data_IF_682884262604
#
_entry.id   IF_682884262604
#
_cell.length_a   1.000
_cell.length_b   1.000
_cell.length_c   1.000
_cell.angle_alpha   90.00
_cell.angle_beta   90.00
_cell.angle_gamma   90.00
#
_symmetry.space_group_name_H-M   'P 1'
#
loop_
_entity.id
_entity.type
_entity.pdbx_description
1 polymer ?
#
# COMPACT_ATOMS: atom_id res chain seq x y z
N UNK A 1 -4.64 0.37 -9.88
CA UNK A 1 -4.51 -0.77 -9.06
C UNK A 1 -4.71 -0.61 -7.92
N UNK A 2 -5.63 -0.86 -7.01
CA UNK A 2 -5.43 -0.85 -5.66
C UNK A 2 -6.08 -2.04 -5.03
N UNK A 3 -4.87 -2.44 -4.06
CA UNK A 3 -4.56 -3.83 -3.75
C UNK A 3 -5.02 -4.26 -2.25
N UNK A 4 -5.91 -4.49 -1.58
CA UNK A 4 -5.86 -4.54 0.06
C UNK A 4 -5.62 -6.33 0.29
N UNK A 5 -4.63 -6.83 0.02
CA UNK A 5 -4.56 -8.34 0.10
C UNK A 5 -2.73 -8.42 -0.26
N UNK A 6 -2.31 -9.76 0.30
CA UNK A 6 -1.11 -10.28 0.15
C UNK A 6 -1.34 -11.88 1.08
N UNK A 7 -0.36 -12.31 0.99
CA UNK A 7 0.39 -13.85 1.79
C UNK A 7 0.97 -13.40 3.07
N UNK A 8 1.14 -14.25 4.01
CA UNK A 8 1.60 -13.97 5.49
C UNK A 8 2.98 -14.58 5.12
N UNK A 9 4.10 -14.32 4.52
CA UNK A 9 5.31 -15.08 4.23
C UNK A 9 5.95 -14.09 3.33
N UNK A 10 7.23 -13.57 4.31
CA UNK A 10 8.32 -12.61 3.25
C UNK A 10 8.37 -13.54 1.89
N UNK A 11 9.06 -12.53 1.25
CA UNK A 11 9.10 -12.67 -0.43
C UNK A 11 10.10 -11.88 -1.08
N UNK A 12 10.82 -12.05 -1.95
CA UNK A 12 11.80 -11.57 -2.67
C UNK A 12 11.52 -11.13 -3.92
N UNK A 13 10.35 -10.66 -4.09
CA UNK A 13 9.67 -10.28 -5.10
C UNK A 13 9.79 -11.33 -6.67
N UNK A 14 10.42 -12.16 -6.55
CA UNK A 14 10.21 -13.35 -7.57
C UNK A 14 8.84 -14.19 -8.18
N UNK A 15 8.57 -14.08 -7.04
CA UNK A 15 7.25 -15.23 -7.25
C UNK A 15 6.01 -14.70 -7.93
N UNK A 16 4.98 -15.88 -8.77
CA UNK A 16 4.56 -15.46 -9.53
C UNK A 16 3.28 -14.14 -9.70
N UNK A 17 2.89 -13.81 -7.97
CA UNK A 17 2.18 -12.40 -7.85
C UNK A 17 2.71 -11.58 -7.90
N UNK A 18 3.87 -11.53 -7.72
CA UNK A 18 4.90 -10.16 -7.39
C UNK A 18 5.37 -10.10 -9.27
N UNK A 19 5.19 -10.98 -10.14
CA UNK A 19 5.98 -10.84 -11.50
C UNK A 19 4.65 -10.24 -12.29
N UNK A 20 3.34 -11.00 -11.79
CA UNK A 20 2.15 -10.42 -12.46
C UNK A 20 1.69 -8.64 -12.01
N UNK A 21 2.41 -8.12 -11.31
CA UNK A 21 1.88 -6.88 -10.93
C UNK A 21 3.01 -5.70 -11.76
N UNK A 22 4.42 -6.62 -11.70
CA UNK A 22 5.48 -6.31 -12.71
C UNK A 22 4.96 -6.13 -13.86
N UNK A 23 4.54 -6.98 -14.61
CA UNK A 23 3.78 -7.39 -15.86
C UNK A 23 2.72 -6.02 -16.10
N UNK A 24 1.93 -5.50 -15.03
CA UNK A 24 0.67 -4.74 -14.95
C UNK A 24 1.53 -3.48 -15.21
N UNK A 25 2.46 -3.31 -14.06
CA UNK A 25 2.96 -1.81 -14.09
C UNK A 25 3.74 -2.11 -15.69
N UNK A 26 4.27 -2.79 -16.07
CA UNK A 26 4.53 -2.54 -17.60
C UNK A 26 3.61 -2.42 -18.50
N UNK A 27 2.82 -2.85 -18.29
CA UNK A 27 1.54 -2.10 -19.42
C UNK A 27 0.98 -1.12 -18.79
N UNK A 28 1.48 0.05 -18.35
CA UNK A 28 1.04 1.27 -17.94
C UNK A 28 -0.26 1.64 -16.63
N UNK A 29 0.20 0.16 -16.05
CA UNK A 29 -1.24 0.06 -14.49
C UNK A 29 -0.67 0.80 -13.84
N UNK A 30 -0.14 1.99 -12.54
CA UNK A 30 -0.40 2.20 -11.41
C UNK A 30 -0.69 0.83 -10.17
N UNK A 31 0.23 -0.08 -9.61
CA UNK A 31 -0.18 -1.29 -8.63
C UNK A 31 -0.58 -0.50 -7.21
N UNK A 32 -0.88 -0.13 -6.94
CA UNK A 32 -1.10 0.29 -5.24
C UNK A 32 -1.28 -0.73 -3.92
N UNK A 33 -0.31 -1.49 -3.49
CA UNK A 33 -0.40 -2.48 -2.75
C UNK A 33 -0.53 -2.32 -0.76
N UNK A 34 -1.64 -3.02 0.01
CA UNK A 34 -1.17 -3.09 0.98
C UNK A 34 -0.13 -3.53 1.97
N UNK A 35 1.20 -3.11 2.68
CA UNK A 35 2.09 -4.16 3.40
C UNK A 35 1.64 -5.14 4.35
N UNK A 36 0.53 -5.16 4.58
CA UNK A 36 0.72 -6.38 5.53
C UNK A 36 0.44 -5.64 6.90
N UNK A 37 0.09 -6.55 7.97
CA UNK A 37 -0.26 -5.63 9.56
C UNK A 37 0.12 -7.09 10.75
N UNK A 38 0.94 -7.57 10.31
CA UNK A 38 1.86 -8.34 11.37
C UNK A 38 2.99 -7.80 12.29
N UNK A 39 3.05 -6.27 11.97
CA UNK A 39 4.03 -5.43 12.70
C UNK A 39 5.49 -5.97 12.37
N UNK A 40 5.86 -6.82 11.43
CA UNK A 40 7.08 -7.33 11.24
C UNK A 40 7.90 -6.66 10.25
N UNK A 41 9.23 -6.92 10.54
CA UNK A 41 10.12 -6.97 9.16
C UNK A 41 9.86 -7.86 8.30
N UNK A 42 8.86 -7.98 7.57
CA UNK A 42 8.30 -9.31 6.62
C UNK A 42 7.53 -7.91 5.35
N UNK A 43 8.01 -8.30 3.96
CA UNK A 43 7.32 -7.71 2.93
C UNK A 43 7.23 -8.87 2.05
N UNK A 44 5.26 -8.60 2.61
CA UNK A 44 4.62 -10.25 1.82
C UNK A 44 4.81 -10.31 -0.05
N UNK A 45 4.30 -10.87 -0.79
CA UNK A 45 3.79 -11.29 -1.99
C UNK A 45 2.69 -10.48 -1.74
N UNK A 46 2.02 -9.67 -3.04
CA UNK A 46 2.66 -9.06 -3.84
C UNK A 46 3.17 -7.71 -3.78
N UNK A 47 3.31 -7.39 -2.36
CA UNK A 47 4.05 -5.78 -2.38
C UNK A 47 5.67 -5.73 -2.21
N UNK A 48 6.32 -7.20 -2.16
CA UNK A 48 7.45 -7.15 -2.61
C UNK A 48 7.38 -7.42 -4.34
N UNK A 49 7.00 -6.99 -5.24
CA UNK A 49 7.37 -6.78 -6.45
C UNK A 49 8.12 -5.46 -6.54
N UNK A 50 9.12 -5.69 -7.77
CA UNK A 50 9.66 -4.53 -7.65
C UNK A 50 9.16 -3.14 -8.58
N UNK A 51 7.90 -3.14 -9.16
CA UNK A 51 7.41 -2.00 -9.33
C UNK A 51 5.77 -1.78 -8.93
N UNK A 52 5.63 -2.44 -7.62
CA UNK A 52 4.88 -2.32 -6.66
C UNK A 52 4.64 -0.89 -6.01
N UNK A 53 3.80 -0.12 -5.94
CA UNK A 53 3.88 0.90 -4.89
C UNK A 53 3.06 0.32 -3.55
N UNK A 54 4.13 0.07 -2.70
CA UNK A 54 3.58 -1.03 -1.30
C UNK A 54 3.60 0.25 -0.15
N UNK A 55 2.37 -0.17 0.20
CA UNK A 55 1.90 1.43 1.01
C UNK A 55 1.72 0.92 3.10
N UNK A 56 2.86 1.23 3.58
CA UNK A 56 2.50 0.92 5.17
C UNK A 56 1.21 1.96 5.53
N UNK A 57 1.61 1.70 7.10
CA UNK A 57 0.24 2.47 7.49
C UNK A 57 0.91 3.39 8.71
N UNK A 58 0.79 4.58 8.58
CA UNK A 58 0.28 5.45 10.27
C UNK A 58 -0.20 5.38 10.93
N UNK A 59 0.01 6.00 12.43
CA UNK A 59 -0.89 5.90 13.18
C UNK A 59 -0.98 7.80 13.26
N UNK A 60 -2.01 8.57 12.81
CA UNK A 60 -2.13 10.03 13.17
C UNK A 60 -2.34 10.44 14.03
N UNK A 61 -2.81 9.75 15.62
CA UNK A 61 -3.42 10.08 16.72
C UNK A 61 -4.22 10.88 16.72
N UNK A 62 -5.45 10.97 15.50
CA UNK A 62 -6.54 11.36 14.88
C UNK A 62 -6.70 12.63 14.79
N UNK A 63 -5.29 13.63 14.96
CA UNK A 63 -5.05 15.01 15.00
C UNK A 63 -4.56 15.29 13.58
N UNK A 64 -4.50 17.12 13.27
CA UNK A 64 -3.32 17.15 12.35
C UNK A 64 -2.04 17.46 12.62
N UNK A 65 -1.06 17.47 13.84
CA UNK A 65 0.08 17.58 14.09
C UNK A 65 0.83 16.27 13.34
N UNK A 66 1.72 16.70 12.69
CA UNK A 66 2.44 15.56 12.05
C UNK A 66 3.46 15.36 12.60
N UNK A 67 4.12 16.11 13.65
CA UNK A 67 5.10 15.57 14.41
C UNK A 67 5.12 14.76 15.51
N UNK A 68 3.80 14.11 16.00
CA UNK A 68 3.48 13.06 16.54
C UNK A 68 3.12 11.39 15.57
N UNK A 69 3.06 11.80 13.92
CA UNK A 69 2.43 10.39 13.59
C UNK A 69 3.89 9.19 13.31
N UNK A 70 3.47 8.27 13.90
CA UNK A 70 4.37 7.41 13.96
C UNK A 70 3.98 6.20 13.08
N UNK A 71 5.07 5.38 12.55
CA UNK A 71 4.68 4.01 12.24
C UNK A 71 3.71 3.54 12.90
N UNK A 72 2.40 3.04 12.34
CA UNK A 72 1.41 2.03 13.33
C UNK A 72 1.85 0.89 13.41
N UNK A 73 1.87 0.57 15.01
CA UNK A 73 2.23 -1.13 15.44
C UNK A 73 1.89 -2.47 14.86
N UNK A 74 1.05 -2.73 14.10
CA UNK A 74 0.55 -3.50 13.17
C UNK A 74 1.22 -3.41 11.74
N UNK A 75 1.77 -2.07 11.24
CA UNK A 75 2.18 -1.80 10.03
C UNK A 75 3.37 -2.76 9.73
N UNK A 76 3.32 -4.02 8.88
CA UNK A 76 4.60 -4.22 8.19
C UNK A 76 5.60 -3.58 8.03
N UNK A 77 6.70 -3.70 7.53
CA UNK A 77 7.72 -2.47 7.33
C UNK A 77 9.13 -3.61 6.41
N UNK A 78 9.85 -3.45 5.47
CA UNK A 78 11.19 -4.22 5.09
C UNK A 78 12.42 -3.57 5.29
N UNK A 79 13.31 -3.97 4.65
CA UNK A 79 13.55 -3.81 3.54
C UNK A 79 12.87 -5.63 3.16
N UNK A 80 12.44 -5.90 2.11
CA UNK A 80 11.94 -7.22 1.05
C UNK A 80 13.50 -8.09 0.92
N UNK A 81 13.15 -9.05 0.95
CA UNK A 81 14.84 -10.36 0.58
C UNK A 81 15.31 -9.81 -0.71
N UNK A 82 16.68 -9.66 -0.89
CA UNK A 82 17.38 -9.50 -2.50
C UNK A 82 16.90 -11.06 -3.04
N UNK A 83 16.43 -10.41 -4.09
CA UNK A 83 16.25 -11.07 -5.15
C UNK A 83 17.69 -11.85 -6.18
N UNK A 84 18.88 -10.28 -5.59
CA UNK A 84 19.70 -11.20 -6.75
C UNK A 84 20.40 -10.01 -7.93
N UNK A 85 19.39 -9.14 -7.41
CA UNK A 85 19.94 -8.59 -8.90
C UNK A 85 20.73 -7.46 -9.22
N UNK A 86 21.27 -7.17 -7.70
CA UNK A 86 22.02 -6.14 -7.55
C UNK A 86 21.39 -4.54 -7.31
N UNK A 87 19.64 -4.32 -7.71
CA UNK A 87 19.35 -3.47 -7.41
C UNK A 87 18.65 -3.32 -6.05
N UNK A 88 19.07 -2.56 -5.20
CA UNK A 88 18.42 -2.19 -3.50
C UNK A 88 17.56 -1.28 -3.28
N UNK A 89 16.97 -0.36 -4.39
CA UNK A 89 15.98 0.48 -4.43
C UNK A 89 14.67 -0.15 -3.91
N UNK A 90 14.36 -1.07 -5.06
CA UNK A 90 13.30 -1.88 -5.01
C UNK A 90 13.12 -2.95 -3.95
N UNK A 91 13.94 -2.97 -3.03
CA UNK A 91 14.08 -4.15 -1.64
C UNK A 91 13.53 -2.75 -0.82
N UNK A 92 13.92 -1.25 -0.94
CA UNK A 92 13.08 -0.58 0.25
C UNK A 92 11.56 -0.65 0.08
N UNK A 93 11.25 -1.16 1.10
CA UNK A 93 9.64 -1.43 1.47
C UNK A 93 9.22 -0.94 2.86
N UNK A 94 8.31 -0.14 2.94
CA UNK A 94 7.33 0.24 2.13
C UNK A 94 7.56 1.59 1.34
N UNK A 95 7.28 1.45 0.16
CA UNK A 95 7.31 2.82 -1.26
C UNK A 95 6.88 3.73 -0.30
N UNK A 96 5.74 3.85 0.59
CA UNK A 96 4.99 5.31 0.84
C UNK A 96 4.40 5.22 2.41
N UNK A 97 4.07 5.74 3.34
CA UNK A 97 2.63 5.63 4.41
C UNK A 97 1.60 6.44 4.06
N UNK A 98 1.04 5.96 4.75
CA UNK A 98 -0.45 7.17 5.03
C UNK A 98 -1.58 6.64 5.96
N UNK A 99 -2.08 7.46 6.69
CA UNK A 99 -3.21 7.26 7.70
C UNK A 99 -3.91 5.78 7.48
N UNK A 100 -3.95 4.94 8.16
CA UNK A 100 -4.71 3.72 8.42
C UNK A 100 -5.08 2.97 9.38
N UNK A 101 -4.68 4.04 10.51
CA UNK A 101 -5.26 3.75 12.24
C UNK A 101 -6.63 4.52 11.84
N UNK A 102 -7.93 3.91 12.72
CA UNK A 102 -9.23 4.70 12.69
C UNK A 102 -9.60 5.26 11.50
N UNK A 103 -9.93 4.48 10.48
CA UNK A 103 -10.46 4.97 9.19
C UNK A 103 -11.82 4.89 9.14
N UNK A 104 -12.43 5.95 9.01
CA UNK A 104 -14.19 6.11 9.10
C UNK A 104 -14.34 5.96 7.28
N UNK A 105 -15.14 5.08 7.41
CA UNK A 105 -15.62 4.90 5.70
C UNK A 105 -16.88 4.44 5.73
N UNK A 106 -17.60 4.98 4.55
CA UNK A 106 -18.43 3.87 4.28
C UNK A 106 -18.70 2.38 4.22
N UNK A 107 -19.42 1.97 4.77
CA UNK A 107 -19.60 0.10 4.67
C UNK A 107 -21.12 -0.24 3.93
N UNK A 108 -20.47 -1.13 3.10
CA UNK A 108 -21.45 -1.31 2.05
C UNK A 108 -22.44 -2.61 3.10
N UNK A 109 -22.74 -2.64 3.39
CA UNK A 109 -23.78 -3.27 4.17
C UNK A 109 -23.75 -3.37 5.90
N UNK A 110 -24.60 -3.09 6.76
CA UNK A 110 -24.50 -3.06 8.18
C UNK A 110 -23.69 -4.19 9.00
N UNK A 111 -23.91 -5.47 8.20
CA UNK A 111 -23.26 -6.68 9.35
C UNK A 111 -21.86 -7.21 8.52
N UNK A 112 -21.05 -6.61 7.43
CA UNK A 112 -20.44 -7.20 6.91
C UNK A 112 -19.11 -7.15 7.75
N UNK A 113 -18.57 -6.43 8.49
CA UNK A 113 -17.64 -6.66 9.21
C UNK A 113 -17.65 -6.82 10.48
N UNK A 114 -19.16 -7.31 11.16
CA UNK A 114 -19.72 -7.59 12.13
C UNK A 114 -20.07 -6.58 13.54
N UNK A 115 -20.15 -5.08 12.62
CA UNK A 115 -20.33 -4.06 13.13
C UNK A 115 -21.76 -4.06 12.76
N UNK A 116 -22.63 -4.14 14.12
CA UNK A 116 -23.94 -3.68 14.58
C UNK A 116 -24.42 -2.59 14.14
N UNK A 117 -23.89 -1.85 13.94
CA UNK A 117 -24.41 -0.07 14.06
C UNK A 117 -24.91 0.12 12.26
N UNK A 118 -26.33 -0.26 12.15
CA UNK A 118 -27.37 0.18 11.10
C UNK A 118 -26.58 1.79 10.43
N UNK A 119 -25.97 2.25 10.58
CA UNK A 119 -25.86 3.51 10.04
C UNK A 119 -25.18 3.71 8.68
N UNK A 120 -24.11 2.88 7.75
CA UNK A 120 -23.59 2.79 6.57
C UNK A 120 -22.47 2.95 7.11
N UNK A 121 -21.98 2.96 8.10
CA UNK A 121 -20.64 3.41 8.08
C UNK A 121 -19.56 2.54 9.44
N UNK A 122 -18.21 2.18 9.22
CA UNK A 122 -17.58 1.35 9.78
C UNK A 122 -16.17 2.84 9.54
N UNK A 123 -15.42 2.24 11.02
CA UNK A 123 -13.78 2.40 11.43
C UNK A 123 -13.03 0.70 11.37
N UNK A 124 -12.03 0.89 10.86
CA UNK A 124 -11.16 0.21 10.48
C UNK A 124 -9.73 0.73 10.57
N UNK A 125 -8.55 -0.61 10.97
CA UNK A 125 -7.13 0.28 10.89
C UNK A 125 -7.14 -0.85 10.16
N UNK A 126 -5.82 -0.79 9.62
CA UNK A 126 -4.77 -1.36 8.90
C UNK A 126 -4.08 -0.83 7.47
N UNK A 127 -2.99 -1.13 6.76
CA UNK A 127 -2.73 -1.00 5.81
C UNK A 127 -3.53 -1.04 4.32
N UNK A 128 -4.30 -1.67 4.35
CA UNK A 128 -5.61 -1.89 4.24
C UNK A 128 -6.44 -1.10 3.59
N UNK A 129 -6.18 0.31 4.96
CA UNK A 129 -7.02 1.34 5.09
C UNK A 129 -6.28 2.38 4.18
N UNK A 130 -4.57 2.20 4.37
CA UNK A 130 -4.04 3.39 3.53
C UNK A 130 -3.60 3.27 2.40
N UNK A 131 -3.90 2.23 1.74
CA UNK A 131 -3.53 1.57 0.14
C UNK A 131 -4.73 2.94 -0.32
N UNK A 132 -6.04 2.54 -0.08
CA UNK A 132 -6.96 3.10 -0.68
C UNK A 132 -6.16 4.97 -1.36
N UNK A 133 -6.31 5.43 0.20
CA UNK A 133 -5.60 6.79 0.46
C UNK A 133 -4.56 7.15 -1.05
N UNK A 134 -3.86 6.28 -0.81
CA UNK A 134 -2.68 6.29 -1.77
C UNK A 134 -2.91 6.38 -3.31
N UNK A 135 -3.92 5.71 -3.52
CA UNK A 135 -4.43 5.54 -4.48
C UNK A 135 -5.13 5.97 -5.00
N UNK A 136 -5.94 7.03 -4.43
CA UNK A 136 -6.58 7.85 -4.33
C UNK A 136 -5.89 9.28 -5.23
N UNK A 137 -4.34 9.23 -4.19
CA UNK A 137 -3.49 10.90 -4.54
C UNK A 137 -3.01 10.21 -5.68
N UNK A 138 -2.90 8.93 -6.14
CA UNK A 138 -2.19 8.64 -7.36
C UNK A 138 -2.79 9.01 -8.66
N UNK A 139 -4.19 8.61 -8.18
CA UNK A 139 -5.49 9.15 -9.73
C UNK A 139 -5.09 10.55 -9.67
N UNK A 140 -5.49 11.40 -8.54
CA UNK A 140 -5.09 13.08 -8.44
C UNK A 140 -4.16 13.61 -9.49
N UNK A 141 -2.74 12.79 -9.03
CA UNK A 141 -1.36 13.51 -9.70
C UNK A 141 -1.59 13.15 -11.21
N UNK A 142 -1.58 11.79 -11.44
CA UNK A 142 -2.28 11.28 -12.90
C UNK A 142 -3.38 12.70 -14.02
N UNK A 143 -4.14 12.88 -12.80
CA UNK A 143 -5.46 14.20 -13.50
C UNK A 143 -4.46 15.25 -13.61
N UNK A 144 -3.89 15.83 -12.51
CA UNK A 144 -3.56 17.28 -12.42
C UNK A 144 -2.37 17.54 -13.27
N UNK A 145 -1.39 16.36 -13.66
CA UNK A 145 -0.43 16.67 -14.31
C UNK A 145 -0.49 15.21 -16.00
N UNK A 146 -1.07 15.63 -16.98
CA UNK A 146 -1.45 14.40 -17.73
C UNK A 146 -0.09 13.70 -18.69
N UNK A 147 0.93 14.79 -18.25
CA UNK A 147 2.27 14.29 -18.79
C UNK A 147 2.98 12.39 -17.76
N UNK A 148 2.50 12.61 -16.38
CA UNK A 148 2.89 11.46 -15.68
C UNK A 148 2.08 10.47 -15.98
N UNK A 149 3.10 9.43 -15.93
CA UNK A 149 2.30 7.81 -16.18
C UNK A 149 2.35 6.90 -15.34
N UNK A 150 1.29 6.07 -15.44
CA UNK A 150 1.13 5.18 -14.25
C UNK A 150 2.36 4.32 -14.36
N UNK A 151 3.56 4.45 -14.68
CA UNK A 151 4.80 3.18 -15.10
C UNK A 151 5.69 3.73 -14.05
N UNK A 152 6.43 3.17 -13.91
CA UNK A 152 8.00 2.86 -13.33
C UNK A 152 8.99 3.59 -14.22
N UNK A 153 8.61 4.45 -15.33
CA UNK A 153 9.61 5.24 -16.17
C UNK A 153 9.71 6.16 -15.96
N UNK A 154 10.81 7.34 -16.01
CA UNK A 154 10.87 8.67 -15.95
C UNK A 154 9.76 9.43 -15.74
N UNK A 155 9.05 10.06 -15.07
CA UNK A 155 8.04 10.60 -14.98
C UNK A 155 6.66 9.62 -14.82
N UNK A 156 7.03 8.60 -13.49
CA UNK A 156 6.10 7.82 -13.41
C UNK A 156 5.38 8.26 -11.67
N UNK A 157 4.32 8.07 -11.87
CA UNK A 157 3.76 8.50 -10.14
C UNK A 157 4.33 7.60 -9.30
N UNK A 158 5.55 6.22 -9.49
CA UNK A 158 6.40 5.98 -8.52
C UNK A 158 7.56 7.12 -8.66
N UNK A 159 8.02 8.01 -8.92
CA UNK A 159 8.46 8.80 -9.31
C UNK A 159 8.66 10.18 -8.13
#
# INVERSE_FOLDING_TARGET
>A
MSMSLGTTSDSDGTDSQSQLVNQANAAGIAVIIAMGNDGDEEVPSPAAADWSIAVGAIDNNDNVNRNDDDLASYSNYGPRQDDGDNDRWDELKPSVVAPGSNIRAAAGHANFFGDSNAQGWSTLSGTSMATPIVAGLAALLLEADGSLKPTSTTNGVRD
#
